data_IF_423378145844
#
_entry.id   IF_423378145844
#
_cell.length_a   1.000
_cell.length_b   1.000
_cell.length_c   1.000
_cell.angle_alpha   90.00
_cell.angle_beta   90.00
_cell.angle_gamma   90.00
#
_symmetry.space_group_name_H-M   'P 1'
#
loop_
_entity.id
_entity.type
_entity.pdbx_description
1 polymer ?
#
# COMPACT_ATOMS: atom_id res chain seq x y z
N UNK A 1 63.11 46.28 -47.06
CA UNK A 1 63.09 44.76 -47.78
C UNK A 1 62.08 43.85 -46.85
N UNK A 2 61.06 43.39 -47.78
CA UNK A 2 60.29 42.23 -48.01
C UNK A 2 59.90 41.57 -46.88
N UNK A 3 58.58 41.51 -46.71
CA UNK A 3 57.80 40.26 -46.22
C UNK A 3 56.31 40.63 -45.15
N UNK A 4 55.00 40.42 -45.52
CA UNK A 4 54.58 39.09 -46.66
C UNK A 4 52.98 38.77 -46.32
N UNK A 5 52.18 38.95 -47.58
CA UNK A 5 50.89 38.53 -47.43
C UNK A 5 50.26 37.54 -46.36
N UNK A 6 49.30 37.71 -46.07
CA UNK A 6 48.16 36.89 -45.66
C UNK A 6 46.71 36.97 -45.69
N UNK A 7 45.61 37.18 -46.60
CA UNK A 7 44.32 37.35 -46.27
C UNK A 7 43.60 36.30 -45.69
N UNK A 8 42.84 36.50 -45.10
CA UNK A 8 41.79 34.93 -44.58
C UNK A 8 40.65 35.95 -44.50
N UNK A 9 40.02 34.69 -45.61
CA UNK A 9 38.52 35.25 -45.85
C UNK A 9 37.62 34.34 -44.72
N UNK A 10 36.82 34.94 -43.88
CA UNK A 10 35.93 34.08 -43.06
C UNK A 10 34.66 34.75 -43.31
N UNK A 11 33.52 34.02 -44.44
CA UNK A 11 32.75 33.42 -44.03
C UNK A 11 31.67 33.00 -42.96
N UNK A 12 30.74 34.05 -43.63
CA UNK A 12 29.28 34.17 -42.79
C UNK A 12 29.20 33.47 -42.04
N UNK A 13 28.18 33.70 -40.50
CA UNK A 13 27.39 32.95 -40.16
C UNK A 13 25.50 32.95 -40.06
N UNK A 14 25.02 32.52 -40.61
CA UNK A 14 23.36 32.59 -40.91
C UNK A 14 23.15 32.77 -39.18
N UNK A 15 22.02 33.89 -38.91
CA UNK A 15 21.61 33.78 -37.30
C UNK A 15 20.10 32.55 -37.49
N UNK A 16 20.22 31.89 -36.49
CA UNK A 16 19.12 30.44 -36.67
C UNK A 16 18.69 31.51 -35.54
N UNK A 17 17.02 31.78 -35.31
CA UNK A 17 16.52 31.73 -33.99
C UNK A 17 15.70 30.43 -33.78
N UNK A 18 16.12 29.50 -32.54
CA UNK A 18 15.38 28.89 -31.96
C UNK A 18 14.54 29.28 -30.96
N UNK A 19 13.04 29.07 -31.53
CA UNK A 19 12.17 29.22 -30.44
C UNK A 19 11.59 27.95 -29.38
N UNK A 20 12.35 28.30 -27.58
CA UNK A 20 12.05 27.27 -26.76
C UNK A 20 11.25 27.19 -26.08
N UNK A 21 9.97 26.07 -27.11
CA UNK A 21 8.68 26.08 -26.27
C UNK A 21 9.13 25.59 -24.80
N UNK A 22 8.62 25.77 -24.03
CA UNK A 22 8.95 25.63 -22.71
C UNK A 22 7.28 24.76 -22.40
N UNK A 23 7.63 23.10 -22.35
CA UNK A 23 6.63 22.61 -21.68
C UNK A 23 6.43 22.93 -20.43
N UNK A 24 5.39 23.43 -19.75
CA UNK A 24 5.26 23.90 -18.57
C UNK A 24 4.80 22.39 -18.01
N UNK A 25 5.38 21.42 -17.34
CA UNK A 25 5.14 20.28 -16.67
C UNK A 25 4.22 20.33 -15.38
N UNK A 26 3.16 19.87 -15.38
CA UNK A 26 1.79 20.04 -14.57
C UNK A 26 2.71 19.27 -13.66
N UNK A 27 2.51 19.86 -12.01
CA UNK A 27 3.23 19.40 -11.06
C UNK A 27 2.45 17.63 -10.61
N UNK A 28 2.81 16.50 -11.06
CA UNK A 28 1.73 15.61 -10.91
C UNK A 28 1.59 15.51 -8.94
N UNK A 29 0.35 15.41 -9.04
CA UNK A 29 -0.12 15.17 -7.60
C UNK A 29 0.30 13.25 -7.14
N UNK A 30 1.77 13.63 -6.27
CA UNK A 30 2.14 12.79 -5.64
C UNK A 30 1.40 12.03 -4.30
N UNK A 31 0.40 11.11 -5.61
CA UNK A 31 -0.32 10.66 -4.57
C UNK A 31 0.36 8.89 -3.54
N UNK A 32 0.68 9.55 -2.30
CA UNK A 32 1.09 8.63 -1.74
C UNK A 32 0.56 7.49 -1.03
N UNK A 33 -0.40 6.94 -1.84
CA UNK A 33 -1.12 5.33 -1.81
C UNK A 33 -0.69 4.42 -1.50
N UNK A 34 -0.85 3.37 -1.09
CA UNK A 34 -0.18 2.34 -0.70
C UNK A 34 -1.38 0.85 -0.81
N UNK A 35 -0.85 0.02 -1.89
CA UNK A 35 -1.85 -1.29 -1.64
C UNK A 35 -0.89 -2.49 -1.73
N UNK A 36 -0.69 -3.61 -0.85
CA UNK A 36 0.07 -4.64 -0.27
C UNK A 36 -0.79 -5.96 -0.30
N UNK A 37 -0.98 -6.92 -0.59
CA UNK A 37 -1.13 -8.14 -0.23
C UNK A 37 -0.70 -9.37 -0.23
N UNK A 38 -0.74 -9.67 0.98
CA UNK A 38 -0.26 -10.63 1.53
C UNK A 38 -0.68 -12.50 1.81
N UNK A 39 -0.32 -13.87 1.35
CA UNK A 39 -0.56 -14.91 1.26
C UNK A 39 -0.65 -14.97 2.82
N UNK A 40 -2.53 -15.62 3.20
CA UNK A 40 -2.55 -16.39 4.30
C UNK A 40 -2.46 -17.97 4.29
N UNK A 41 -0.98 -18.26 5.00
CA UNK A 41 -1.10 -19.84 5.00
C UNK A 41 -2.18 -20.30 5.20
N UNK A 42 -2.50 -21.90 5.27
CA UNK A 42 -2.97 -22.78 5.64
C UNK A 42 -3.20 -23.03 7.05
N UNK A 43 -4.19 -23.05 7.50
CA UNK A 43 -4.35 -23.59 9.33
C UNK A 43 -5.80 -24.23 9.54
N UNK A 44 -5.85 -24.31 10.42
CA UNK A 44 -6.98 -25.22 11.20
C UNK A 44 -7.56 -24.35 12.41
N UNK A 45 -8.87 -24.20 12.51
CA UNK A 45 -9.51 -24.02 14.09
C UNK A 45 -10.91 -24.43 14.43
N UNK A 46 -11.48 -24.57 15.70
CA UNK A 46 -12.39 -25.35 15.94
C UNK A 46 -13.32 -24.38 16.44
N UNK A 47 -13.89 -24.74 15.63
CA UNK A 47 -15.49 -23.95 15.83
C UNK A 47 -16.96 -24.67 16.17
N UNK A 48 -17.02 -24.72 17.61
CA UNK A 48 -18.22 -24.95 18.41
C UNK A 48 -18.16 -26.63 18.44
N UNK A 49 -17.04 -27.03 18.44
CA UNK A 49 -16.39 -28.09 18.50
C UNK A 49 -16.59 -29.28 16.74
N UNK A 50 -16.55 -28.56 15.89
CA UNK A 50 -16.00 -28.76 14.54
C UNK A 50 -14.77 -27.86 14.00
N UNK A 51 -13.93 -29.00 13.35
CA UNK A 51 -12.98 -28.86 13.12
C UNK A 51 -13.02 -27.57 11.54
N UNK A 52 -12.84 -26.56 11.24
CA UNK A 52 -12.54 -25.87 10.11
C UNK A 52 -10.81 -25.98 9.35
N UNK A 53 -11.14 -26.27 7.98
CA UNK A 53 -9.48 -26.10 7.40
C UNK A 53 -9.77 -24.71 6.55
N UNK A 54 -8.38 -24.12 6.74
CA UNK A 54 -9.06 -22.83 5.48
C UNK A 54 -7.09 -23.48 4.63
N UNK A 55 -7.69 -23.73 3.33
CA UNK A 55 -6.43 -24.09 2.10
C UNK A 55 -5.67 -23.08 2.23
N UNK A 56 -4.37 -22.96 1.64
CA UNK A 56 -3.66 -21.52 0.62
C UNK A 56 -4.70 -21.58 -0.51
N UNK A 57 -4.22 -20.08 -0.77
CA UNK A 57 -5.10 -19.14 -1.80
C UNK A 57 -5.89 -18.08 -1.67
N UNK A 58 -5.63 -17.68 -0.38
CA UNK A 58 -6.63 -16.15 0.38
C UNK A 58 -5.91 -15.76 1.42
N UNK A 59 -5.74 -14.64 0.14
CA UNK A 59 -4.89 -13.36 0.58
C UNK A 59 -5.44 -12.29 1.90
N UNK A 60 -4.86 -11.49 2.55
CA UNK A 60 -5.22 -10.45 3.22
C UNK A 60 -4.60 -9.44 2.36
N UNK A 61 -5.42 -8.38 1.54
CA UNK A 61 -4.98 -7.31 0.87
C UNK A 61 -5.44 -5.74 1.95
N UNK A 62 -4.29 -5.11 2.11
CA UNK A 62 -4.40 -3.81 2.52
C UNK A 62 -4.27 -2.45 1.94
N UNK A 63 -5.21 -1.69 1.83
CA UNK A 63 -4.97 -0.17 1.13
C UNK A 63 -5.26 0.77 2.13
N UNK A 64 -3.83 1.93 2.28
CA UNK A 64 -4.33 3.29 2.38
C UNK A 64 -4.00 4.25 1.40
N UNK A 65 -5.13 5.05 1.57
CA UNK A 65 -5.01 6.32 0.86
C UNK A 65 -4.65 7.57 1.54
N UNK A 66 -4.02 8.18 0.78
CA UNK A 66 -3.06 9.73 1.70
C UNK A 66 -2.05 10.24 1.44
N UNK A 67 -1.17 10.88 2.48
CA UNK A 67 -0.11 11.90 1.82
C UNK A 67 0.62 12.16 3.50
N UNK A 68 1.90 11.41 3.54
CA UNK A 68 2.73 12.06 4.49
C UNK A 68 2.21 11.25 5.83
N UNK A 69 1.60 11.98 6.59
CA UNK A 69 1.23 11.34 8.01
C UNK A 69 -0.48 11.44 8.46
N UNK A 70 -0.99 11.90 6.73
CA UNK A 70 -2.61 11.85 6.73
C UNK A 70 -3.15 11.21 5.75
N UNK A 71 -3.91 9.88 6.89
CA UNK A 71 -4.46 8.75 5.94
C UNK A 71 -5.68 9.60 6.02
N UNK A 72 -6.74 9.69 4.43
CA UNK A 72 -7.83 9.75 4.01
C UNK A 72 -8.85 8.62 3.68
N UNK A 73 -7.94 7.70 3.51
CA UNK A 73 -8.92 6.54 3.31
C UNK A 73 -7.77 4.84 3.77
N UNK A 74 -8.45 4.14 4.68
CA UNK A 74 -8.11 2.98 4.79
C UNK A 74 -8.90 1.63 4.59
N UNK A 75 -8.44 0.27 3.91
CA UNK A 75 -9.18 -0.89 4.17
C UNK A 75 -8.28 -1.92 3.80
N UNK A 76 -9.22 -2.90 4.77
CA UNK A 76 -8.51 -4.39 4.24
C UNK A 76 -9.38 -5.62 4.46
N UNK A 77 -8.96 -6.22 3.18
CA UNK A 77 -9.92 -7.35 3.25
C UNK A 77 -9.13 -8.68 2.97
N UNK A 78 -9.81 -9.53 2.96
CA UNK A 78 -9.62 -11.19 2.68
C UNK A 78 -10.08 -11.52 1.59
N UNK A 79 -9.58 -12.03 0.27
CA UNK A 79 -10.43 -12.72 -0.56
C UNK A 79 -9.41 -13.59 -1.15
N UNK A 80 -10.18 -14.86 -1.55
CA UNK A 80 -9.42 -16.05 -1.75
C UNK A 80 -10.05 -16.21 -3.20
N UNK A 81 -8.95 -17.36 -4.02
CA UNK A 81 -9.22 -17.38 -5.27
C UNK A 81 -9.02 -18.81 -5.67
N UNK A 82 -9.98 -19.16 -6.80
CA UNK A 82 -9.36 -21.08 -6.93
C UNK A 82 -10.42 -22.22 -5.86
N UNK A 83 -9.94 -22.98 -5.85
CA UNK A 83 -10.80 -23.96 -4.93
C UNK A 83 -10.41 -23.10 -3.23
N UNK A 84 -10.25 -22.32 -3.19
CA UNK A 84 -10.21 -21.29 -1.64
C UNK A 84 -11.25 -20.43 -1.85
N UNK A 85 -11.75 -20.43 -3.00
CA UNK A 85 -12.90 -19.01 -2.77
C UNK A 85 -14.18 -20.05 -2.52
N UNK A 86 -14.16 -21.44 -3.01
CA UNK A 86 -15.00 -22.23 -3.19
C UNK A 86 -15.62 -22.80 -1.45
N UNK A 87 -14.19 -23.06 -0.96
CA UNK A 87 -13.96 -23.93 0.14
C UNK A 87 -14.23 -22.99 1.63
N UNK A 88 -13.22 -21.79 1.38
CA UNK A 88 -12.45 -21.27 2.44
C UNK A 88 -14.13 -19.83 3.39
N UNK A 89 -14.17 -20.87 4.26
CA UNK A 89 -15.58 -19.58 5.33
C UNK A 89 -14.46 -19.52 6.49
N UNK A 90 -14.63 -18.01 6.81
CA UNK A 90 -13.81 -17.29 8.05
C UNK A 90 -14.93 -17.07 8.66
N UNK A 91 -14.74 -17.31 10.08
CA UNK A 91 -15.52 -17.52 11.31
C UNK A 91 -15.17 -16.96 12.23
N UNK A 92 -15.73 -15.86 13.47
CA UNK A 92 -14.79 -15.16 14.58
C UNK A 92 -13.69 -14.61 13.34
N UNK A 93 -13.97 -14.09 12.70
CA UNK A 93 -12.86 -12.96 12.11
C UNK A 93 -12.91 -11.66 12.45
N UNK A 94 -11.67 -11.02 12.32
CA UNK A 94 -11.24 -9.63 12.84
C UNK A 94 -9.95 -9.15 12.09
N UNK A 95 -10.58 -7.91 11.65
CA UNK A 95 -9.26 -6.98 10.95
C UNK A 95 -8.47 -5.73 11.98
N UNK A 96 -7.36 -5.91 12.38
CA UNK A 96 -6.96 -4.74 13.52
C UNK A 96 -5.74 -3.79 11.72
N UNK A 97 -6.30 -2.63 12.68
CA UNK A 97 -5.36 -1.42 12.12
C UNK A 97 -4.18 -1.12 13.16
N UNK A 98 -3.50 -1.53 12.82
CA UNK A 98 -2.13 -1.17 14.05
C UNK A 98 -0.94 -0.20 13.35
N UNK A 99 -0.44 0.74 13.88
CA UNK A 99 0.10 2.23 13.88
C UNK A 99 1.81 1.94 14.91
N UNK A 100 2.67 2.02 13.92
CA UNK A 100 4.07 1.73 14.74
C UNK A 100 4.98 3.21 13.94
N UNK A 101 5.81 3.27 15.18
CA UNK A 101 6.63 4.75 14.92
C UNK A 101 8.01 3.68 13.58
N UNK A 102 9.00 4.76 13.91
CA UNK A 102 10.16 4.25 12.77
C UNK A 102 11.28 2.97 13.72
N UNK A 103 10.66 2.89 15.26
CA UNK A 103 11.16 2.56 16.43
C UNK A 103 10.67 0.73 16.41
N UNK A 104 9.58 0.49 15.31
CA UNK A 104 8.98 -0.23 15.48
C UNK A 104 7.96 -0.74 16.87
N UNK A 105 8.04 0.71 17.60
CA UNK A 105 7.01 0.51 18.78
C UNK A 105 5.06 1.22 18.40
N UNK A 106 4.73 -0.01 18.58
CA UNK A 106 3.14 0.50 17.99
C UNK A 106 2.58 1.17 18.98
N UNK A 107 1.95 2.78 18.86
CA UNK A 107 1.65 3.72 19.26
C UNK A 107 0.15 3.76 19.51
N UNK A 108 -0.75 2.98 18.07
CA UNK A 108 -2.00 2.92 18.07
C UNK A 108 -2.76 1.80 17.54
N UNK A 109 -3.90 1.47 18.36
CA UNK A 109 -4.53 -0.03 17.64
C UNK A 109 -5.56 0.06 17.24
N UNK A 110 -6.47 0.22 16.05
CA UNK A 110 -7.74 0.76 15.77
C UNK A 110 -8.02 -1.03 15.61
N UNK A 111 -8.91 -1.38 16.54
CA UNK A 111 -9.70 -2.42 16.44
C UNK A 111 -10.77 -2.47 16.02
N UNK A 112 -11.24 -3.83 15.06
CA UNK A 112 -11.93 -4.32 14.41
C UNK A 112 -12.93 -4.75 15.30
N UNK A 113 -13.83 -4.68 15.15
CA UNK A 113 -15.38 -5.86 15.44
C UNK A 113 -14.80 -7.05 15.07
N UNK A 114 -15.68 -8.22 16.06
CA UNK A 114 -15.44 -9.45 15.88
C UNK A 114 -16.76 -10.24 15.24
N UNK A 115 -16.42 -10.46 14.10
CA UNK A 115 -17.97 -10.87 13.36
C UNK A 115 -17.88 -12.62 13.26
N UNK A 116 -18.91 -13.05 14.17
CA UNK A 116 -18.93 -14.45 14.63
C UNK A 116 -20.02 -14.97 13.47
N UNK A 117 -19.99 -14.55 12.70
CA UNK A 117 -20.50 -15.37 11.30
C UNK A 117 -19.49 -15.57 9.97
N UNK A 118 -19.61 -16.90 9.86
CA UNK A 118 -18.77 -17.63 8.99
C UNK A 118 -19.01 -16.75 7.59
N UNK A 119 -18.29 -16.04 6.89
CA UNK A 119 -18.27 -15.72 5.91
C UNK A 119 -17.00 -15.59 4.61
N UNK A 120 -17.13 -14.91 3.48
CA UNK A 120 -16.27 -14.61 2.15
C UNK A 120 -16.23 -13.30 2.11
N UNK A 121 -15.31 -12.49 1.49
CA UNK A 121 -15.40 -11.33 0.68
C UNK A 121 -14.84 -10.75 2.17
N UNK A 122 -14.55 -10.61 3.10
CA UNK A 122 -14.19 -10.08 4.22
C UNK A 122 -13.50 -8.41 4.04
N UNK A 123 -14.24 -7.49 4.61
CA UNK A 123 -13.79 -6.10 4.45
C UNK A 123 -13.87 -5.58 5.49
N UNK A 124 -13.17 -4.46 6.33
CA UNK A 124 -12.97 -3.66 7.09
C UNK A 124 -12.59 -2.30 6.81
N UNK A 125 -13.08 -1.01 6.57
CA UNK A 125 -12.84 0.22 6.10
C UNK A 125 -12.38 0.78 7.63
N UNK A 126 -11.58 1.57 7.55
CA UNK A 126 -10.80 3.08 9.01
C UNK A 126 -11.27 4.16 8.57
N UNK A 127 -11.65 4.31 9.29
CA UNK A 127 -11.54 6.32 9.85
C UNK A 127 -10.52 6.59 9.21
N UNK A 128 -10.57 8.01 8.57
CA UNK A 128 -9.43 8.71 8.20
C UNK A 128 -8.92 9.22 9.30
N UNK A 129 -7.54 10.01 9.41
CA UNK A 129 -7.17 9.94 10.67
C UNK A 129 -4.99 10.91 10.04
N UNK A 130 -4.95 11.66 10.92
CA UNK A 130 -3.59 12.49 10.99
C UNK A 130 -2.52 11.60 11.96
N UNK A 131 -1.49 10.86 11.88
CA UNK A 131 -0.51 9.85 12.53
C UNK A 131 0.19 10.98 13.54
N UNK A 132 0.35 10.68 14.68
CA UNK A 132 1.46 11.50 15.48
C UNK A 132 2.94 11.79 14.54
N UNK A 133 2.95 9.93 14.39
CA UNK A 133 4.52 9.98 14.10
C UNK A 133 4.71 9.12 12.36
N UNK A 134 5.37 9.38 11.94
CA UNK A 134 5.67 8.17 10.86
C UNK A 134 6.53 6.76 11.64
N UNK A 135 6.23 5.71 10.25
CA UNK A 135 6.57 4.58 10.63
C UNK A 135 6.41 3.44 10.04
N UNK A 136 5.16 2.52 10.88
CA UNK A 136 4.45 1.39 9.70
C UNK A 136 2.41 1.54 10.09
N UNK A 137 2.20 1.33 9.08
CA UNK A 137 1.00 0.68 9.40
C UNK A 137 0.26 -0.29 8.77
N UNK A 138 0.07 -0.98 9.79
CA UNK A 138 -0.54 -2.41 9.37
C UNK A 138 -1.96 -3.11 9.57
N UNK A 139 -2.44 -3.96 8.50
CA UNK A 139 -3.37 -4.95 8.59
C UNK A 139 -3.37 -5.91 9.59
N UNK A 140 -4.11 -6.39 10.13
CA UNK A 140 -3.33 -7.66 11.15
C UNK A 140 -5.31 -8.42 10.80
N UNK A 141 -4.53 -9.61 10.30
CA UNK A 141 -5.98 -10.66 10.37
C UNK A 141 -5.95 -11.75 11.50
N UNK A 142 -7.25 -11.80 12.37
CA UNK A 142 -7.33 -12.43 12.90
C UNK A 142 -8.48 -13.51 12.67
N UNK A 143 -8.29 -14.89 13.22
CA UNK A 143 -9.98 -15.63 12.67
C UNK A 143 -9.33 -17.11 14.37
N UNK A 144 -10.49 -16.35 15.02
CA UNK A 144 -10.88 -17.31 16.55
C UNK A 144 -9.76 -16.81 17.30
N UNK A 145 -9.47 -15.48 17.44
CA UNK A 145 -8.49 -14.79 17.71
C UNK A 145 -6.85 -14.74 17.99
N UNK A 146 -6.41 -15.63 16.98
CA UNK A 146 -5.35 -16.28 16.91
C UNK A 146 -5.19 -15.21 15.32
N UNK A 147 -3.99 -14.70 15.18
CA UNK A 147 -3.09 -13.80 14.46
C UNK A 147 -2.83 -14.92 13.11
N UNK A 148 -3.69 -14.60 11.44
CA UNK A 148 -3.39 -15.72 10.21
C UNK A 148 -2.67 -14.97 9.30
N UNK A 149 -2.96 -13.34 9.35
CA UNK A 149 -1.79 -13.02 8.32
C UNK A 149 -1.93 -11.26 8.85
N UNK A 150 -0.42 -10.63 8.18
CA UNK A 150 -0.25 -8.82 8.38
C UNK A 150 0.13 -8.50 7.05
N UNK A 151 -0.03 -7.47 6.77
CA UNK A 151 -0.08 -6.69 5.76
C UNK A 151 0.23 -4.81 5.62
N UNK A 152 1.72 -4.72 5.72
CA UNK A 152 2.26 -3.25 6.20
C UNK A 152 2.47 -2.70 5.21
N UNK A 153 2.56 -0.86 5.41
CA UNK A 153 3.12 -0.12 4.45
C UNK A 153 3.89 0.63 5.47
N UNK A 154 4.75 1.43 4.96
CA UNK A 154 5.76 2.31 5.60
C UNK A 154 4.52 3.89 5.10
N UNK A 155 4.68 4.50 6.19
CA UNK A 155 3.87 5.70 6.46
C UNK A 155 5.19 6.52 6.24
N UNK A 156 6.02 6.98 5.49
CA UNK A 156 7.13 8.53 5.38
C UNK A 156 6.71 9.48 4.86
N UNK A 157 7.75 10.23 4.84
CA UNK A 157 7.38 11.64 3.69
C UNK A 157 6.95 11.90 2.64
#
# INVERSE_FOLDING_TARGET
>A
MTRTKTRRVVRGALAGLLAAATTLGMPGTATASAIGTTAIGTFSYELRGAGVKVPVGCFLTHRIDGAGRRITGQRAGVDCVGLAAAFSRFCNWRIDFTYADTDDRTYLTSRGATHTECGAGLLRKGAARTLPKYGKACARFHVNGKLRAMQCHFVTR
#
